data_IF_715720061393
#
_entry.id   IF_715720061393
#
_cell.length_a   1.000
_cell.length_b   1.000
_cell.length_c   1.000
_cell.angle_alpha   90.00
_cell.angle_beta   90.00
_cell.angle_gamma   90.00
#
_symmetry.space_group_name_H-M   'P 1'
#
loop_
_entity.id
_entity.type
_entity.pdbx_description
1 polymer ?
#
# COMPACT_ATOMS: atom_id res chain seq x y z
N UNK A 1 7.42 0.17 -11.15
CA UNK A 1 6.73 -0.91 -10.27
C UNK A 1 6.69 -2.02 -11.64
N UNK A 2 7.49 -3.14 -10.92
CA UNK A 2 7.63 -4.73 -11.36
C UNK A 2 6.78 -5.68 -10.72
N UNK A 3 6.28 -6.25 -12.27
CA UNK A 3 5.12 -7.47 -11.49
C UNK A 3 5.48 -8.64 -12.17
N UNK A 4 5.53 -9.75 -11.37
CA UNK A 4 5.84 -11.41 -11.80
C UNK A 4 4.46 -12.20 -11.14
N UNK A 5 3.75 -13.05 -11.68
CA UNK A 5 3.38 -14.37 -11.48
C UNK A 5 4.21 -15.81 -10.50
N UNK A 6 4.43 -15.85 -9.68
CA UNK A 6 4.74 -17.15 -9.46
C UNK A 6 4.19 -17.83 -8.90
N UNK A 7 4.31 -19.54 -9.20
CA UNK A 7 3.46 -20.68 -9.35
C UNK A 7 1.85 -20.63 -9.76
N UNK A 8 1.95 -20.01 -10.43
CA UNK A 8 0.16 -19.14 -11.13
C UNK A 8 -0.50 -19.04 -9.74
N UNK A 9 -0.19 -18.57 -8.84
CA UNK A 9 -1.13 -18.05 -7.56
C UNK A 9 -0.76 -17.06 -6.72
N UNK A 10 0.78 -16.93 -6.80
CA UNK A 10 1.57 -15.85 -5.75
C UNK A 10 1.37 -14.48 -7.33
N UNK A 11 1.14 -13.21 -6.13
CA UNK A 11 1.32 -12.35 -6.95
C UNK A 11 2.88 -11.62 -6.57
N UNK A 12 3.46 -11.29 -7.62
CA UNK A 12 4.62 -10.39 -6.87
C UNK A 12 4.33 -8.74 -7.45
N UNK A 13 4.43 -7.81 -6.35
CA UNK A 13 4.67 -6.21 -6.89
C UNK A 13 5.67 -5.82 -6.14
N UNK A 14 7.28 -5.39 -7.10
CA UNK A 14 7.67 -5.07 -6.72
C UNK A 14 7.80 -2.77 -6.84
N UNK A 15 7.73 -2.42 -5.50
CA UNK A 15 7.81 -0.98 -5.62
C UNK A 15 8.67 -0.45 -4.94
N UNK A 16 9.52 0.25 -5.64
CA UNK A 16 11.00 0.95 -5.34
C UNK A 16 10.63 2.47 -4.84
N UNK A 17 9.01 3.13 -4.54
CA UNK A 17 9.14 4.61 -4.83
C UNK A 17 7.34 4.62 -4.53
N UNK A 18 7.10 5.09 -3.73
CA UNK A 18 5.65 5.72 -3.11
C UNK A 18 5.29 7.33 -4.20
N UNK A 19 5.04 6.88 -5.53
CA UNK A 19 4.57 8.13 -6.57
C UNK A 19 3.36 8.16 -6.45
N UNK A 20 2.30 9.43 -7.15
CA UNK A 20 1.39 9.99 -7.15
C UNK A 20 0.34 8.58 -7.68
N UNK A 21 0.59 8.00 -8.65
CA UNK A 21 -0.22 7.66 -9.76
C UNK A 21 -0.26 6.20 -9.19
N UNK A 22 0.94 5.55 -8.11
CA UNK A 22 1.25 3.94 -7.66
C UNK A 22 -0.41 3.31 -7.21
N UNK A 23 -0.66 3.89 -6.07
CA UNK A 23 -1.92 3.18 -5.63
C UNK A 23 -3.26 2.42 -6.38
N UNK A 24 -2.83 3.63 -7.65
CA UNK A 24 -4.19 3.46 -8.43
C UNK A 24 -3.86 2.37 -9.15
N UNK A 25 -2.41 1.90 -9.43
CA UNK A 25 -1.76 1.18 -10.31
C UNK A 25 -1.90 -0.42 -9.42
N UNK A 26 -1.66 -0.27 -8.29
CA UNK A 26 -1.71 -1.55 -7.30
C UNK A 26 -2.73 -1.61 -7.59
N UNK A 27 -4.12 -0.97 -7.16
CA UNK A 27 -5.60 -1.42 -6.89
C UNK A 27 -5.83 -1.93 -8.30
N UNK A 28 -5.73 -1.50 -9.72
CA UNK A 28 -6.14 -2.49 -10.99
C UNK A 28 -5.08 -3.26 -10.89
N UNK A 29 -4.46 -3.93 -10.80
CA UNK A 29 -3.75 -5.09 -10.75
C UNK A 29 -3.97 -5.74 -10.14
N UNK A 30 -3.95 -5.51 -8.76
CA UNK A 30 -4.88 -6.76 -7.59
C UNK A 30 -6.30 -7.10 -7.98
N UNK A 31 -7.29 -6.37 -8.04
CA UNK A 31 -8.06 -6.36 -9.07
C UNK A 31 -8.00 -7.29 -10.14
N UNK A 32 -7.38 -7.27 -10.45
CA UNK A 32 -6.97 -8.48 -11.97
C UNK A 32 -6.72 -10.18 -11.13
N UNK A 33 -5.25 -9.45 -10.58
CA UNK A 33 -5.16 -10.96 -9.86
C UNK A 33 -6.21 -11.41 -8.61
N UNK A 34 -7.00 -10.53 -8.49
CA UNK A 34 -8.18 -11.27 -7.45
C UNK A 34 -9.11 -11.99 -8.62
N UNK A 35 -9.86 -11.99 -9.31
CA UNK A 35 -9.68 -12.55 -10.67
C UNK A 35 -9.70 -13.89 -11.23
N UNK A 36 -7.75 -13.53 -11.42
CA UNK A 36 -7.73 -14.57 -11.41
C UNK A 36 -7.40 -15.65 -10.55
N UNK A 37 -7.77 -15.52 -9.08
CA UNK A 37 -7.27 -16.63 -8.55
C UNK A 37 -6.37 -16.92 -7.54
N UNK A 38 -5.73 -15.53 -7.85
CA UNK A 38 -4.37 -15.13 -6.68
C UNK A 38 -4.67 -15.42 -5.73
N UNK A 39 -3.71 -16.14 -4.78
CA UNK A 39 -3.96 -16.59 -3.05
C UNK A 39 -3.06 -16.06 -2.34
N UNK A 40 -2.02 -15.33 -2.68
CA UNK A 40 -1.04 -15.08 -2.45
C UNK A 40 -0.63 -13.54 -2.95
N UNK A 41 -0.08 -12.42 -2.33
CA UNK A 41 0.85 -11.37 -2.68
C UNK A 41 2.30 -11.08 -1.76
N UNK A 42 3.55 -11.05 -2.32
CA UNK A 42 4.91 -10.39 -2.27
C UNK A 42 4.59 -9.34 -2.71
N UNK A 43 4.74 -7.90 -1.71
CA UNK A 43 4.79 -6.95 -1.81
C UNK A 43 6.54 -6.51 -1.58
N UNK A 44 7.18 -6.43 -2.54
CA UNK A 44 8.84 -5.99 -2.22
C UNK A 44 8.69 -4.59 -1.94
N UNK A 45 9.61 -4.26 -0.91
CA UNK A 45 10.13 -3.04 -0.75
C UNK A 45 11.18 -2.51 -0.27
N UNK A 46 11.90 -3.56 -1.15
CA UNK A 46 13.65 -3.62 -0.94
C UNK A 46 13.99 -2.17 -1.60
N UNK A 47 14.82 -1.43 -1.10
CA UNK A 47 15.48 -0.41 -1.46
C UNK A 47 14.46 0.88 -2.05
N UNK A 48 13.63 1.08 -1.33
CA UNK A 48 12.50 1.67 -1.34
C UNK A 48 12.53 2.96 -0.52
N UNK A 49 13.36 4.20 -0.88
CA UNK A 49 14.15 5.37 -0.68
C UNK A 49 12.70 6.46 0.12
N UNK A 50 12.29 6.67 -0.66
CA UNK A 50 11.48 7.78 -0.43
C UNK A 50 9.75 7.78 -0.81
N UNK A 51 9.25 8.64 -0.91
CA UNK A 51 7.47 9.17 -1.58
C UNK A 51 6.79 9.38 -0.92
N UNK A 52 5.75 10.00 -1.05
CA UNK A 52 4.51 10.45 -0.76
C UNK A 52 3.61 9.43 0.31
N UNK A 53 3.81 9.81 1.94
CA UNK A 53 3.15 9.57 3.03
C UNK A 53 1.21 9.36 2.23
N UNK A 54 1.21 10.22 1.79
CA UNK A 54 -0.26 9.45 1.21
C UNK A 54 -0.67 8.70 0.59
N UNK A 55 0.38 8.44 -0.69
CA UNK A 55 0.18 7.36 -1.43
C UNK A 55 0.68 6.06 -0.79
N UNK A 56 1.32 6.06 0.16
CA UNK A 56 1.65 4.88 1.35
C UNK A 56 0.53 4.56 2.39
N UNK A 57 -0.30 5.47 2.36
CA UNK A 57 -1.46 5.50 3.53
C UNK A 57 -2.91 5.05 2.57
N UNK A 58 -2.89 5.34 1.25
CA UNK A 58 -3.59 4.86 0.12
C UNK A 58 -3.25 3.29 0.03
N UNK A 59 -2.49 2.59 -0.55
CA UNK A 59 -1.75 1.87 -0.54
C UNK A 59 -2.37 0.21 0.76
N UNK A 60 -1.43 0.94 1.92
CA UNK A 60 -1.92 0.83 2.86
C UNK A 60 -3.57 0.13 3.35
N UNK A 61 -4.10 1.48 2.92
CA UNK A 61 -5.67 1.02 3.67
C UNK A 61 -6.25 -0.16 2.20
N UNK A 62 -5.65 -0.82 1.13
CA UNK A 62 -6.56 -1.84 0.43
C UNK A 62 -6.10 -3.19 1.13
N UNK A 63 -5.58 -3.23 2.14
CA UNK A 63 -5.35 -4.98 3.12
C UNK A 63 -6.01 -4.73 4.07
N UNK A 64 -5.98 -3.25 5.29
CA UNK A 64 -6.39 -3.40 6.54
C UNK A 64 -8.08 -2.64 6.61
N UNK A 65 -8.66 -3.45 6.95
CA UNK A 65 -10.07 -3.38 7.44
C UNK A 65 -9.94 -2.18 8.45
N UNK A 66 -11.39 -1.33 9.06
CA UNK A 66 -11.42 -0.48 10.00
C UNK A 66 -10.36 0.73 9.97
N UNK A 67 -11.05 1.89 10.76
CA UNK A 67 -10.20 3.17 10.90
C UNK A 67 -9.23 2.74 11.84
N UNK A 68 -7.66 2.62 11.35
CA UNK A 68 -6.60 2.05 12.34
C UNK A 68 -5.44 2.72 11.98
N UNK A 69 -4.89 3.62 13.40
CA UNK A 69 -3.94 4.37 13.29
C UNK A 69 -2.65 3.72 12.17
N UNK A 70 -1.96 4.46 11.23
CA UNK A 70 -0.83 4.20 10.54
C UNK A 70 0.25 4.40 10.40
N UNK A 71 -0.13 6.34 10.78
CA UNK A 71 1.23 6.71 11.41
C UNK A 71 0.48 8.05 12.33
N UNK A 72 1.84 8.57 13.08
CA UNK A 72 1.77 9.54 13.75
C UNK A 72 3.01 10.37 13.38
N UNK A 73 2.81 11.50 12.54
CA UNK A 73 3.33 12.45 12.03
C UNK A 73 3.90 13.34 13.03
N UNK A 74 4.81 14.00 13.77
CA UNK A 74 5.07 14.95 14.80
C UNK A 74 6.07 15.97 13.84
N UNK A 75 5.52 17.18 13.80
CA UNK A 75 6.55 17.94 12.96
C UNK A 75 6.83 19.08 14.26
N UNK A 76 7.92 18.49 14.52
CA UNK A 76 8.36 19.53 15.82
C UNK A 76 8.27 18.89 16.95
N UNK A 77 8.56 19.55 18.44
CA UNK A 77 8.56 19.17 19.73
C UNK A 77 7.20 19.60 19.94
N UNK A 78 6.46 20.21 19.21
CA UNK A 78 4.76 20.37 19.96
C UNK A 78 3.98 19.61 19.94
N UNK A 79 3.30 19.28 20.83
CA UNK A 79 2.11 18.03 20.81
C UNK A 79 0.86 18.20 19.59
N UNK A 80 1.09 19.56 20.05
CA UNK A 80 -0.91 20.24 18.98
C UNK A 80 -0.10 20.07 17.35
N UNK A 81 1.45 19.91 16.96
CA UNK A 81 1.82 19.80 15.89
C UNK A 81 1.98 18.39 15.20
N UNK A 82 1.11 17.61 15.99
CA UNK A 82 0.45 15.86 15.77
C UNK A 82 -0.24 15.76 14.75
N UNK A 83 0.03 15.36 13.50
CA UNK A 83 -0.91 14.17 12.73
C UNK A 83 -0.52 13.11 12.68
N UNK A 84 -2.18 12.43 13.25
CA UNK A 84 -2.56 11.32 12.84
C UNK A 84 -3.01 10.96 11.39
N UNK A 85 -2.08 9.76 10.50
CA UNK A 85 -3.02 9.29 9.45
C UNK A 85 -3.43 8.03 10.10
N UNK A 86 -5.01 7.83 9.45
CA UNK A 86 -5.63 6.27 9.20
C UNK A 86 -5.81 5.81 8.18
N UNK A 87 -5.81 4.16 8.16
CA UNK A 87 -6.60 3.55 7.06
C UNK A 87 -7.74 4.37 6.63
N UNK A 88 -8.21 4.70 4.76
CA UNK A 88 -9.40 5.48 4.34
C UNK A 88 -9.92 4.17 3.73
N UNK A 89 -9.41 2.91 3.67
CA UNK A 89 -10.19 1.96 2.92
C UNK A 89 -10.82 0.68 3.65
N UNK A 90 -11.58 -0.02 2.91
CA UNK A 90 -11.99 -1.39 3.66
C UNK A 90 -11.23 -2.71 3.06
N UNK A 91 -10.08 -2.35 3.17
CA UNK A 91 -9.41 -3.97 3.15
C UNK A 91 -9.88 -4.80 2.17
N UNK A 92 -9.63 -4.17 0.36
CA UNK A 92 -10.43 -4.89 -0.59
C UNK A 92 -9.92 -5.93 -1.19
N UNK A 93 -8.46 -6.42 -0.56
CA UNK A 93 -7.39 -7.14 -1.00
C UNK A 93 -6.83 -7.70 0.02
N UNK A 94 -6.72 -9.40 0.23
CA UNK A 94 -6.37 -10.38 0.72
C UNK A 94 -7.36 -9.84 2.39
#
# INVERSE_FOLDING_TARGET
>A
METTLFDDDIAYIRLIEFGTQIAGDIKKRLAGYKKQGIRALILDLRNNHSGLLGSAVNIISMFIKDKILIITAVKGRVEEMKKEYFTTGDGEFF
#
